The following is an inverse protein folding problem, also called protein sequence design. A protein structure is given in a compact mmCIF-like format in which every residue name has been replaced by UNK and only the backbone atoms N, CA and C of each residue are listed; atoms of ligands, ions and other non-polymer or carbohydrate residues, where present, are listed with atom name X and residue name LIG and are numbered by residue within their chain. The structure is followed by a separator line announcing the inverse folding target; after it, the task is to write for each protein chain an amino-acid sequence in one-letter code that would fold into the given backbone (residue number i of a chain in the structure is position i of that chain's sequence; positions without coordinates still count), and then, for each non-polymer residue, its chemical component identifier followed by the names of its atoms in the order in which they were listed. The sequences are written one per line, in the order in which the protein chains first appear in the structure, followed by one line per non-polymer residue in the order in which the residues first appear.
data_IF_433265494770
#
_entry.id   IF_433265494770
#
_cell.length_a   1.000
_cell.length_b   1.000
_cell.length_c   1.000
_cell.angle_alpha   90.00
_cell.angle_beta   90.00
_cell.angle_gamma   90.00
#
_symmetry.space_group_name_H-M   'P 1'
#
loop_
_entity.id
_entity.type
_entity.pdbx_description
1 polymer ?
#
# COMPACT_ATOMS: atom_id res chain seq x y z
N UNK A 1 19.55 7.58 -7.97
CA UNK A 1 19.39 8.72 -9.00
C UNK A 1 17.96 8.76 -9.21
N UNK A 2 17.46 9.76 -8.66
CA UNK A 2 15.65 10.41 -8.67
C UNK A 2 15.84 11.36 -10.04
N UNK A 3 15.09 10.79 -10.84
CA UNK A 3 15.10 11.22 -12.00
C UNK A 3 13.50 12.05 -12.17
N UNK A 4 13.74 13.41 -12.35
CA UNK A 4 12.96 14.73 -12.33
C UNK A 4 11.92 14.05 -13.06
N UNK A 5 11.53 12.79 -13.43
CA UNK A 5 10.60 12.01 -13.99
C UNK A 5 9.23 11.42 -13.68
N UNK A 6 9.47 11.16 -12.23
CA UNK A 6 8.18 10.30 -11.42
C UNK A 6 7.77 11.48 -10.84
N UNK A 7 6.38 11.48 -10.85
CA UNK A 7 5.47 12.08 -10.47
C UNK A 7 5.13 11.93 -8.91
N UNK A 8 5.16 12.97 -8.13
CA UNK A 8 4.96 12.81 -6.82
C UNK A 8 3.50 12.60 -6.47
N UNK A 9 3.71 11.79 -5.10
CA UNK A 9 2.23 11.11 -4.81
C UNK A 9 1.72 12.53 -4.47
N UNK A 10 0.08 12.35 -4.92
CA UNK A 10 -0.64 13.87 -4.56
C UNK A 10 -1.75 13.69 -3.31
N UNK A 11 -2.04 14.24 -2.88
CA UNK A 11 -3.06 14.65 -1.80
C UNK A 11 -4.21 13.73 -2.16
N UNK A 12 -4.89 14.07 -3.14
CA UNK A 12 -6.28 13.48 -4.26
C UNK A 12 -6.00 11.95 -4.30
N UNK A 13 -4.61 11.81 -4.45
CA UNK A 13 -4.60 9.86 -4.25
C UNK A 13 -4.38 9.43 -3.34
N UNK A 14 -4.55 10.15 -2.57
CA UNK A 14 -4.45 9.79 -0.47
C UNK A 14 -6.05 9.72 -0.27
N UNK A 15 -6.74 10.87 -0.40
CA UNK A 15 -8.07 10.93 -0.21
C UNK A 15 -8.67 9.98 -0.74
N UNK A 16 -8.60 9.92 -2.34
CA UNK A 16 -9.19 8.73 -3.21
C UNK A 16 -9.22 6.91 -2.36
N UNK A 17 -8.14 7.23 -2.14
CA UNK A 17 -7.75 5.57 -1.09
C UNK A 17 -8.38 5.32 -0.06
N UNK A 18 -8.26 6.85 0.93
CA UNK A 18 -8.74 6.57 2.06
C UNK A 18 -10.50 6.40 1.41
N UNK A 19 -11.42 7.09 0.88
CA UNK A 19 -12.35 7.08 0.59
C UNK A 19 -12.65 5.67 0.06
N UNK A 20 -12.04 4.67 -0.50
CA UNK A 20 -12.34 3.29 -0.72
C UNK A 20 -12.18 3.02 -0.19
N UNK A 21 -11.63 2.50 1.63
CA UNK A 21 -11.16 1.71 2.38
C UNK A 21 -12.56 1.76 2.84
N UNK A 22 -12.86 0.22 3.33
CA UNK A 22 -13.95 -0.13 4.22
C UNK A 22 -14.33 0.07 5.19
N UNK A 23 -14.64 0.53 5.60
CA UNK A 23 -15.12 0.43 7.43
C UNK A 23 -15.23 -0.41 8.39
N UNK A 24 -15.20 -1.00 9.52
CA UNK A 24 -15.20 -1.84 10.48
C UNK A 24 -14.39 -3.02 10.20
N UNK A 25 -13.23 -2.74 9.54
CA UNK A 25 -11.95 -3.24 9.37
C UNK A 25 -10.99 -3.60 10.17
N UNK A 26 -10.80 -5.00 10.91
CA UNK A 26 -9.90 -5.16 11.95
C UNK A 26 -8.46 -4.11 11.77
N UNK A 27 -8.22 -3.52 12.88
CA UNK A 27 -6.67 -2.53 12.91
C UNK A 27 -5.77 -3.35 13.00
N UNK A 28 -4.70 -2.73 11.99
CA UNK A 28 -3.24 -3.12 12.31
C UNK A 28 -2.53 -3.59 13.53
N UNK A 29 -1.62 -3.70 13.59
CA UNK A 29 -0.42 -3.94 14.80
C UNK A 29 -0.45 -2.75 15.31
N UNK A 30 -0.86 -1.39 15.09
CA UNK A 30 -0.44 -0.28 15.40
C UNK A 30 -1.82 0.42 16.28
N UNK A 31 -3.00 -0.44 16.25
CA UNK A 31 -4.24 -0.32 16.75
C UNK A 31 -5.14 0.45 16.50
N UNK A 32 -4.67 1.48 15.33
CA UNK A 32 -5.67 2.75 14.54
C UNK A 32 -6.68 1.82 13.69
N UNK A 33 -8.04 2.15 14.60
CA UNK A 33 -8.94 1.70 13.33
C UNK A 33 -9.21 2.72 12.04
N UNK A 34 -9.80 2.05 10.95
CA UNK A 34 -10.00 2.99 9.97
C UNK A 34 -10.81 3.96 9.93
N UNK A 35 -11.94 4.05 10.75
CA UNK A 35 -12.74 5.12 11.75
C UNK A 35 -12.47 6.22 11.52
N UNK A 36 -10.85 6.17 12.40
CA UNK A 36 -10.64 7.74 13.07
C UNK A 36 -9.96 8.06 11.86
N UNK A 37 -9.63 7.90 11.19
CA UNK A 37 -9.09 8.46 9.22
C UNK A 37 -9.90 9.23 8.80
N UNK A 38 -11.59 8.69 9.13
CA UNK A 38 -12.62 9.27 8.51
C UNK A 38 -13.02 10.44 9.48
N UNK A 39 -13.03 10.31 10.68
CA UNK A 39 -13.53 11.48 11.42
C UNK A 39 -12.24 12.44 11.05
N UNK A 40 -11.01 12.40 11.63
CA UNK A 40 -9.88 13.69 10.80
C UNK A 40 -10.01 13.77 9.20
N UNK A 41 -10.46 13.38 8.47
CA UNK A 41 -10.67 13.83 7.24
C UNK A 41 -9.52 14.17 6.26
N UNK A 42 -9.25 15.94 6.25
CA UNK A 42 -8.31 16.24 5.70
C UNK A 42 -7.18 16.38 6.24
N UNK A 43 -6.96 16.39 7.99
CA UNK A 43 -5.83 16.10 8.58
C UNK A 43 -4.82 14.81 7.93
N UNK A 44 -6.02 13.92 8.22
CA UNK A 44 -5.40 12.60 8.02
C UNK A 44 -5.05 12.28 6.67
N UNK A 45 -5.67 13.13 5.78
CA UNK A 45 -5.23 13.01 4.16
C UNK A 45 -3.54 13.91 4.66
N UNK A 46 -3.53 15.10 5.18
CA UNK A 46 -2.51 16.11 5.10
C UNK A 46 -1.43 14.85 6.03
N UNK A 47 -1.30 14.17 6.46
CA UNK A 47 0.04 13.49 7.43
C UNK A 47 0.22 12.47 6.69
N UNK A 48 -0.65 11.32 6.24
CA UNK A 48 -0.27 10.34 5.29
C UNK A 48 0.02 10.71 3.83
N UNK A 49 -0.23 11.74 3.16
CA UNK A 49 0.60 12.32 2.15
C UNK A 49 1.54 12.76 2.42
N UNK A 50 1.83 13.16 3.79
CA UNK A 50 3.52 13.47 3.81
C UNK A 50 4.22 11.82 4.12
N UNK A 51 4.01 11.38 5.03
CA UNK A 51 4.41 9.90 5.06
C UNK A 51 4.21 9.29 3.78
N UNK A 52 3.75 9.14 2.71
CA UNK A 52 3.82 8.55 1.24
C UNK A 52 4.52 9.13 0.41
N UNK A 53 4.47 10.48 0.59
CA UNK A 53 5.76 11.28 0.00
C UNK A 53 6.86 11.09 -0.03
N UNK A 54 7.71 10.88 1.52
CA UNK A 54 8.65 10.49 2.00
C UNK A 54 9.12 9.22 1.61
N UNK A 55 8.19 7.91 1.86
CA UNK A 55 8.45 6.80 1.36
C UNK A 55 8.57 6.59 -0.31
N UNK A 56 7.72 7.45 -1.17
CA UNK A 56 7.89 7.52 -2.20
C UNK A 56 9.53 7.96 -2.82
N UNK A 57 10.15 9.16 -2.47
CA UNK A 57 10.83 9.79 -2.22
C UNK A 57 12.72 9.34 -2.02
N UNK A 58 12.49 8.49 -0.94
CA UNK A 58 13.65 7.73 -0.36
C UNK A 58 13.24 6.14 -0.60
N UNK A 59 12.41 5.47 -1.13
CA UNK A 59 11.95 4.17 -1.25
C UNK A 59 11.90 3.57 0.02
N UNK A 60 12.13 4.23 1.42
CA UNK A 60 11.97 3.08 2.44
C UNK A 60 10.78 3.77 3.27
N UNK A 61 10.73 2.05 3.71
CA UNK A 61 9.33 2.08 4.71
C UNK A 61 10.01 2.04 5.87
N UNK A 62 8.94 2.42 6.62
CA UNK A 62 8.90 2.94 8.16
C UNK A 62 9.01 1.09 8.73
N UNK A 63 9.66 0.92 10.01
CA UNK A 63 10.61 0.02 10.33
C UNK A 63 8.59 -0.67 10.73
N UNK A 64 7.77 0.06 11.88
CA UNK A 64 6.46 -0.36 12.18
C UNK A 64 5.47 -1.20 11.53
N UNK A 65 5.78 -0.38 9.85
CA UNK A 65 4.99 -0.72 8.69
C UNK A 65 5.60 -1.96 7.86
N UNK A 66 6.73 -2.67 8.19
CA UNK A 66 7.22 -3.94 8.08
C UNK A 66 7.17 -5.12 8.62
N UNK A 67 5.87 -4.98 10.08
CA UNK A 67 5.66 -5.99 10.88
C UNK A 67 3.98 -5.74 10.37
N UNK A 68 4.19 -7.15 10.75
CA UNK A 68 2.14 -7.64 10.35
C UNK A 68 1.83 -8.39 11.49
N UNK A 69 0.74 -8.46 11.68
CA UNK A 69 0.33 -9.36 12.59
C UNK A 69 -1.00 -10.56 12.00
N UNK A 70 0.13 -11.75 12.47
CA UNK A 70 -0.59 -13.06 11.67
C UNK A 70 -1.56 -13.51 12.31
N UNK A 71 -2.89 -13.86 12.37
CA UNK A 71 -4.00 -14.60 13.25
C UNK A 71 -3.97 -15.38 12.27
N UNK A 72 -4.14 -16.93 12.90
CA UNK A 72 -4.79 -18.42 12.20
C UNK A 72 -6.34 -18.10 12.26
N UNK A 73 -6.89 -18.51 11.35
CA UNK A 73 -7.97 -18.25 10.85
C UNK A 73 -8.58 -19.79 10.37
N UNK A 74 -9.34 -20.69 11.32
CA UNK A 74 -9.48 -22.14 10.98
C UNK A 74 -10.39 -22.11 9.48
N UNK A 75 -9.72 -23.32 8.79
CA UNK A 75 -10.73 -23.36 7.54
C UNK A 75 -11.86 -23.95 7.08
N UNK A 76 -11.92 -24.76 8.26
CA UNK A 76 -13.36 -25.95 8.35
C UNK A 76 -13.15 -26.11 10.02
N UNK A 77 -14.55 -26.93 10.65
CA UNK A 77 -14.87 -26.94 12.12
C UNK A 77 -13.48 -28.16 12.47
N UNK A 78 -12.40 -29.24 12.16
CA UNK A 78 -11.37 -29.44 12.16
C UNK A 78 -10.34 -28.62 12.56
N UNK A 79 -10.15 -28.31 14.01
CA UNK A 79 -8.97 -27.36 14.17
C UNK A 79 -7.78 -27.79 15.10
N UNK A 80 -7.89 -29.22 14.75
CA UNK A 80 -6.48 -30.34 15.22
C UNK A 80 -5.57 -30.02 14.47
N UNK A 81 -5.27 -29.62 13.31
CA UNK A 81 -4.37 -29.68 12.78
C UNK A 81 -3.65 -28.33 11.81
N UNK A 82 -2.56 -27.74 11.84
CA UNK A 82 -1.99 -26.73 11.80
C UNK A 82 -2.33 -26.69 10.05
N UNK A 83 -2.46 -27.49 9.12
CA UNK A 83 -2.65 -27.50 8.17
C UNK A 83 -4.11 -26.72 7.50
N UNK A 84 -5.14 -27.11 8.87
CA UNK A 84 -6.78 -26.69 8.81
C UNK A 84 -6.72 -25.09 8.58
N UNK A 85 -5.50 -24.56 9.76
CA UNK A 85 -5.71 -23.07 9.41
C UNK A 85 -5.21 -22.31 7.91
N UNK A 86 -5.93 -20.99 8.29
CA UNK A 86 -5.24 -20.19 6.77
C UNK A 86 -4.44 -18.80 7.59
N UNK A 87 -3.33 -18.22 7.31
CA UNK A 87 -3.20 -17.33 8.39
C UNK A 87 -3.48 -15.93 7.13
N UNK A 88 -3.64 -15.22 8.54
CA UNK A 88 -4.13 -13.84 7.83
C UNK A 88 -3.41 -12.89 8.59
N UNK A 89 -2.30 -12.21 7.13
CA UNK A 89 -2.02 -11.02 8.20
C UNK A 89 -2.57 -9.45 8.60
N UNK A 90 -2.68 -8.71 9.43
CA UNK A 90 -2.88 -7.75 9.70
C UNK A 90 -1.82 -6.70 9.35
N UNK A 91 -2.21 -5.68 8.79
CA UNK A 91 -1.44 -4.35 8.71
C UNK A 91 -2.27 -3.31 8.37
N UNK A 92 -1.01 -2.16 9.11
CA UNK A 92 -1.79 -0.95 9.54
C UNK A 92 -2.47 -0.16 8.24
N UNK A 93 -3.48 0.51 8.82
CA UNK A 93 -4.26 1.05 7.31
C UNK A 93 -3.93 1.85 6.80
N UNK A 94 -2.68 2.72 7.33
CA UNK A 94 -1.95 3.59 7.12
C UNK A 94 -0.96 2.75 5.59
N UNK A 95 -0.82 1.74 6.07
CA UNK A 95 -0.09 1.79 5.15
C UNK A 95 -0.52 0.67 4.13
N UNK A 96 -1.77 0.51 4.04
CA UNK A 96 -2.80 -0.30 3.12
C UNK A 96 -3.28 1.22 2.21
N UNK A 97 -3.13 2.38 2.90
CA UNK A 97 -3.16 3.20 1.54
C UNK A 97 -2.10 3.49 0.86
N UNK A 98 -1.02 3.78 1.22
CA UNK A 98 0.35 3.31 0.44
C UNK A 98 0.50 2.13 -0.69
N UNK A 99 -0.08 1.09 -0.40
CA UNK A 99 -0.05 -0.24 -1.00
C UNK A 99 -1.09 0.27 -1.83
N UNK A 100 -1.97 0.52 -1.74
CA UNK A 100 -3.26 0.47 -2.80
C UNK A 100 -2.80 1.67 -3.77
N UNK A 101 -1.97 3.08 -3.29
CA UNK A 101 -1.51 4.15 -4.38
C UNK A 101 -0.34 3.44 -5.43
N UNK A 102 0.49 2.29 -4.86
CA UNK A 102 1.43 1.91 -5.50
C UNK A 102 0.49 0.39 -6.66
N UNK A 103 -0.28 0.04 -6.26
CA UNK A 103 -1.01 -0.88 -7.03
C UNK A 103 -1.86 -0.33 -8.31
N UNK A 104 -2.22 1.01 -7.85
CA UNK A 104 -3.20 1.71 -8.65
C UNK A 104 -1.70 2.37 -9.88
N UNK A 105 -1.05 2.53 -9.41
CA UNK A 105 0.08 3.23 -10.36
C UNK A 105 0.94 2.08 -11.59
N UNK A 106 1.28 0.92 -10.71
CA UNK A 106 1.30 -0.09 -11.21
C UNK A 106 0.51 -0.41 -12.67
N UNK A 107 -0.85 -0.38 -12.09
CA UNK A 107 -1.33 -1.02 -12.92
C UNK A 107 -1.74 0.28 -14.13
N UNK A 108 -1.43 1.15 -14.42
CA UNK A 108 -1.26 2.52 -15.23
C UNK A 108 -0.06 2.13 -15.53
N UNK A 109 0.82 1.80 -15.14
CA UNK A 109 2.11 1.32 -15.72
C UNK A 109 2.14 0.40 -16.57
N UNK A 110 1.84 -0.49 -16.40
CA UNK A 110 1.33 -1.85 -17.09
C UNK A 110 0.06 -1.56 -18.26
N UNK A 111 -0.66 -0.87 -18.29
CA UNK A 111 -1.53 -0.43 -19.62
C UNK A 111 -1.23 0.40 -20.14
N UNK A 112 -0.42 1.18 -19.75
CA UNK A 112 0.94 1.93 -21.05
C UNK A 112 1.82 0.96 -21.69
N UNK A 113 2.16 -0.21 -21.07
CA UNK A 113 3.64 -0.75 -21.84
C UNK A 113 2.71 -1.64 -22.53
N UNK A 114 1.60 -1.72 -22.75
CA UNK A 114 0.95 -2.45 -23.95
C UNK A 114 0.98 -1.33 -24.78
N UNK A 115 0.89 -0.21 -25.33
CA UNK A 115 0.66 0.64 -25.86
C UNK A 115 2.18 0.63 -26.50
N UNK A 116 2.81 0.52 -28.28
CA UNK A 116 3.54 0.72 -29.16
C UNK A 116 4.85 1.83 -28.66
N UNK A 117 4.16 2.83 -28.43
CA UNK A 117 4.87 4.16 -28.81
C UNK A 117 5.34 4.65 -27.34
N UNK A 118 5.52 3.72 -25.88
CA UNK A 118 5.90 4.86 -24.81
C UNK A 118 7.87 4.99 -25.06
N UNK A 119 7.86 6.00 -24.73
CA UNK A 119 9.48 6.51 -24.41
C UNK A 119 9.95 5.90 -23.28
N UNK A 120 10.37 4.83 -24.13
CA UNK A 120 11.47 3.83 -22.54
C UNK A 120 11.92 4.14 -22.24
N UNK A 121 12.59 5.50 -21.80
CA UNK A 121 13.46 6.45 -20.82
C UNK A 121 13.03 6.73 -19.95
N UNK A 122 11.35 7.40 -19.78
CA UNK A 122 10.84 7.49 -18.85
C UNK A 122 10.24 6.61 -17.97
N UNK A 123 9.69 5.71 -18.75
CA UNK A 123 9.10 4.87 -17.87
C UNK A 123 10.15 3.30 -16.78
N UNK A 124 11.37 3.33 -17.55
CA UNK A 124 12.52 2.36 -16.87
C UNK A 124 12.54 3.04 -15.42
N UNK A 125 12.51 4.49 -15.05
CA UNK A 125 12.82 5.16 -13.33
C UNK A 125 11.75 4.78 -12.66
N UNK A 126 10.62 4.98 -13.16
CA UNK A 126 9.28 4.65 -12.54
C UNK A 126 9.19 2.93 -11.67
N UNK A 127 9.10 1.96 -13.58
CA UNK A 127 9.49 0.86 -13.18
C UNK A 127 10.03 0.31 -11.95
N UNK A 128 11.26 0.68 -11.89
CA UNK A 128 12.41 0.65 -11.16
C UNK A 128 11.95 0.45 -9.49
N UNK A 129 11.43 1.97 -9.60
CA UNK A 129 10.89 2.82 -8.35
C UNK A 129 9.58 1.43 -7.54
N UNK A 130 9.04 1.43 -8.61
CA UNK A 130 7.69 0.66 -8.26
C UNK A 130 8.25 -1.31 -8.03
N UNK A 131 9.17 -1.42 -9.03
CA UNK A 131 9.39 -3.13 -8.42
C UNK A 131 9.94 -3.24 -6.98
N UNK A 132 10.74 -2.23 -6.89
CA UNK A 132 11.31 -2.05 -5.38
C UNK A 132 9.87 -1.92 -4.06
N UNK A 133 9.09 -1.28 -4.57
CA UNK A 133 7.60 -1.18 -3.98
C UNK A 133 7.18 -2.33 -3.94
N UNK A 134 7.06 -3.04 -5.18
CA UNK A 134 6.54 -4.54 -5.04
C UNK A 134 6.78 -5.66 -4.67
N UNK A 135 8.12 -4.92 -4.33
CA UNK A 135 8.85 -6.61 -3.53
C UNK A 135 8.31 -6.39 -1.92
N UNK A 136 7.65 -5.10 -1.69
CA UNK A 136 6.98 -5.23 -0.07
C UNK A 136 5.58 -5.69 -0.29
N UNK A 137 4.68 -5.17 -1.69
CA UNK A 137 3.34 -5.83 -1.68
C UNK A 137 3.39 -7.39 -1.75
N UNK A 138 4.13 -8.05 -2.30
CA UNK A 138 4.42 -9.48 -2.46
C UNK A 138 4.49 -10.10 -0.88
N UNK A 139 5.36 -8.91 0.00
CA UNK A 139 5.03 -9.72 1.65
C UNK A 139 3.62 -9.32 2.41
N UNK A 140 2.78 -8.45 1.77
CA UNK A 140 1.77 -8.48 2.03
C UNK A 140 0.11 -8.95 2.03
N UNK A 141 0.13 -9.74 0.63
CA UNK A 141 -0.33 -10.21 -0.42
C UNK A 141 -0.42 -11.84 -0.57
#
# INVERSE_FOLDING_TARGET
MITHLDPDILEYEVKWVLESIIMNKTSGGDGIPVELFQILKDDAVKVLHSICQQIWKTQQWPQDWKRSVFIPIPKKDNAKECSNYRILALISHANKVMLKILQARLLLVLEKAVEPEIKLSTSIGSLKKQENMRKYLLLFY
#
